data_IF_351078938826
#
_entry.id   IF_351078938826
#
_cell.length_a   1.000
_cell.length_b   1.000
_cell.length_c   1.000
_cell.angle_alpha   90.00
_cell.angle_beta   90.00
_cell.angle_gamma   90.00
#
_symmetry.space_group_name_H-M   'P 1'
#
loop_
_entity.id
_entity.type
_entity.pdbx_description
1 polymer ?
#
# COMPACT_ATOMS: atom_id res chain seq x y z
N UNK A 1 14.22 -4.28 -22.77
CA UNK A 1 15.76 -3.65 -21.57
C UNK A 1 16.64 -3.43 -22.12
N UNK A 2 17.60 -2.68 -21.84
CA UNK A 2 19.19 -2.79 -21.70
C UNK A 2 19.72 -2.35 -21.03
N UNK A 3 20.80 -3.69 -20.60
CA UNK A 3 21.96 -3.21 -19.56
C UNK A 3 23.56 -2.79 -20.19
N UNK A 4 24.51 -1.80 -19.94
CA UNK A 4 25.35 -1.35 -20.18
C UNK A 4 26.15 -1.66 -18.80
N UNK A 5 27.80 -2.16 -19.15
CA UNK A 5 28.78 -2.23 -17.94
C UNK A 5 29.91 -1.82 -18.38
N UNK A 6 30.26 -0.94 -17.95
CA UNK A 6 31.94 -0.69 -17.66
C UNK A 6 32.41 -1.43 -16.65
N UNK A 7 33.52 -2.14 -16.84
CA UNK A 7 34.74 -2.41 -15.91
C UNK A 7 35.90 -2.01 -15.84
N UNK A 8 36.50 -1.95 -15.42
CA UNK A 8 37.67 -1.01 -14.80
C UNK A 8 38.93 -1.90 -14.46
N UNK A 9 39.96 -1.89 -14.77
CA UNK A 9 40.92 -2.96 -14.18
C UNK A 9 41.06 -2.38 -12.44
N UNK A 10 41.35 -4.10 -11.47
CA UNK A 10 41.66 -4.05 -10.32
C UNK A 10 42.35 -2.72 -9.35
N UNK A 11 43.48 -1.70 -10.50
CA UNK A 11 44.04 -1.07 -9.33
C UNK A 11 43.02 0.55 -10.02
N UNK A 12 42.30 0.35 -10.37
CA UNK A 12 41.40 1.81 -10.38
C UNK A 12 40.75 1.76 -9.37
N UNK A 13 40.16 3.16 -8.82
CA UNK A 13 39.26 3.43 -7.68
C UNK A 13 37.85 3.03 -8.22
N UNK A 14 37.17 3.17 -9.44
CA UNK A 14 36.50 2.78 -10.16
C UNK A 14 36.13 1.59 -10.52
N UNK A 15 35.94 0.66 -9.85
CA UNK A 15 35.62 -0.56 -10.36
C UNK A 15 35.08 -0.93 -11.62
N UNK A 16 33.28 -0.82 -11.29
CA UNK A 16 32.73 -0.93 -12.03
C UNK A 16 31.78 0.47 -12.10
N UNK A 17 30.94 0.48 -13.14
CA UNK A 17 29.62 1.46 -13.75
C UNK A 17 28.58 0.77 -14.80
N UNK A 18 27.70 0.64 -13.74
CA UNK A 18 26.61 0.16 -14.58
C UNK A 18 24.96 0.58 -14.93
N UNK A 19 24.95 0.90 -16.03
CA UNK A 19 23.78 1.24 -16.10
C UNK A 19 22.43 0.51 -16.86
N UNK A 20 21.46 0.43 -16.27
CA UNK A 20 20.28 -0.38 -16.55
C UNK A 20 18.96 0.92 -17.10
N UNK A 21 18.29 0.28 -18.52
CA UNK A 21 16.69 0.76 -18.42
C UNK A 21 15.99 0.07 -19.16
N UNK A 22 14.61 -0.28 -18.94
CA UNK A 22 13.41 -0.90 -19.16
C UNK A 22 12.35 -0.25 -19.41
N UNK A 23 11.60 -1.03 -20.17
CA UNK A 23 10.44 -0.26 -20.36
C UNK A 23 8.98 -1.61 -20.57
N UNK A 24 8.12 -1.58 -20.00
CA UNK A 24 6.91 -2.61 -19.90
C UNK A 24 5.75 -2.35 -20.52
N UNK A 25 4.69 -2.80 -21.32
CA UNK A 25 3.63 -2.52 -21.23
C UNK A 25 2.79 -4.14 -21.29
N UNK A 26 1.81 -3.36 -20.41
CA UNK A 26 0.97 -4.52 -20.21
C UNK A 26 -0.83 -4.25 -20.72
N UNK A 27 -1.08 -5.52 -21.14
CA UNK A 27 -2.81 -5.42 -21.73
C UNK A 27 -3.51 -6.40 -20.54
N UNK A 28 -4.78 -5.84 -20.27
CA UNK A 28 -5.72 -6.78 -19.33
C UNK A 28 -6.59 -6.17 -19.81
N UNK A 29 -7.59 -7.21 -19.72
CA UNK A 29 -8.71 -6.89 -19.57
C UNK A 29 -9.69 -8.49 -18.88
N UNK A 30 -10.97 -7.80 -17.93
CA UNK A 30 -11.98 -8.99 -17.34
C UNK A 30 -13.68 -8.12 -17.67
N UNK A 31 -14.14 -9.27 -17.88
CA UNK A 31 -14.94 -8.76 -18.65
C UNK A 31 -16.18 -9.76 -17.50
N UNK A 32 -17.14 -9.12 -16.79
CA UNK A 32 -18.07 -9.87 -15.99
C UNK A 32 -19.88 -9.40 -16.44
N UNK A 33 -20.35 -10.60 -16.54
CA UNK A 33 -21.69 -10.45 -16.93
C UNK A 33 -22.31 -11.24 -16.02
N UNK A 34 -23.72 -10.89 -15.11
CA UNK A 34 -24.28 -11.15 -14.05
C UNK A 34 -26.04 -10.75 -14.52
N UNK A 35 -26.69 -12.01 -14.23
CA UNK A 35 -28.05 -11.54 -14.29
C UNK A 35 -28.61 -11.39 -13.12
N UNK A 36 -29.10 -10.57 -13.16
CA UNK A 36 -29.62 -9.71 -11.71
C UNK A 36 -31.19 -9.93 -12.05
N UNK A 37 -31.51 -10.60 -10.26
CA UNK A 37 -33.12 -10.54 -10.02
C UNK A 37 -33.24 -10.03 -9.03
N UNK A 38 -34.91 -9.00 -9.10
CA UNK A 38 -35.19 -8.33 -7.71
C UNK A 38 -36.39 -9.10 -6.91
N UNK A 39 -36.34 -9.55 -6.19
CA UNK A 39 -37.95 -9.71 -5.69
C UNK A 39 -38.65 -8.48 -4.94
N UNK A 40 -37.94 -7.04 -5.50
CA UNK A 40 -39.15 -6.17 -5.27
C UNK A 40 -38.13 -5.31 -5.99
N UNK A 41 -39.60 -3.75 -6.82
CA UNK A 41 -38.85 -2.47 -7.42
C UNK A 41 -37.50 -1.28 -6.43
N UNK A 42 -36.20 -1.56 -6.95
CA UNK A 42 -35.26 -0.81 -6.03
C UNK A 42 -34.81 -0.16 -6.94
N UNK A 43 -34.83 1.33 -6.55
CA UNK A 43 -34.79 2.76 -6.86
C UNK A 43 -33.15 3.32 -6.47
N UNK A 44 -32.35 3.46 -7.61
CA UNK A 44 -30.83 3.59 -7.80
C UNK A 44 -30.75 5.02 -7.78
N UNK A 45 -29.48 5.66 -7.89
CA UNK A 45 -29.15 6.72 -8.01
C UNK A 45 -28.32 6.72 -9.50
N UNK A 46 -28.83 7.33 -10.42
CA UNK A 46 -28.64 7.78 -11.86
C UNK A 46 -27.67 9.17 -12.03
N UNK A 47 -26.94 9.69 -11.09
CA UNK A 47 -25.90 10.55 -11.34
C UNK A 47 -24.53 10.86 -10.75
N UNK A 48 -23.83 10.99 -11.75
CA UNK A 48 -22.12 10.72 -11.10
C UNK A 48 -21.47 12.51 -10.32
N UNK A 49 -22.52 13.32 -10.77
CA UNK A 49 -22.50 14.77 -9.97
C UNK A 49 -22.97 14.92 -8.88
N UNK A 50 -22.20 15.82 -8.12
CA UNK A 50 -23.04 16.18 -6.92
C UNK A 50 -24.46 16.93 -7.11
N UNK A 51 -25.22 16.39 -6.24
CA UNK A 51 -26.61 17.51 -6.13
C UNK A 51 -27.75 16.38 -6.03
N UNK A 52 -29.45 17.00 -5.92
CA UNK A 52 -30.05 16.59 -6.31
C UNK A 52 -30.24 16.19 -7.99
N UNK A 53 -31.09 15.25 -7.68
CA UNK A 53 -31.09 14.50 -9.34
C UNK A 53 -31.96 13.51 -9.07
N UNK A 54 -33.26 12.89 -10.11
CA UNK A 54 -34.13 11.68 -10.18
C UNK A 54 -33.09 10.59 -10.38
N UNK A 55 -33.23 9.53 -9.71
CA UNK A 55 -32.76 8.35 -9.91
C UNK A 55 -33.82 7.84 -10.81
N UNK A 56 -33.56 6.08 -10.81
CA UNK A 56 -34.18 5.28 -11.84
C UNK A 56 -34.74 3.88 -10.62
N UNK A 57 -36.12 3.38 -10.97
CA UNK A 57 -35.92 2.14 -10.89
C UNK A 57 -35.86 1.03 -11.69
N UNK A 58 -34.86 -0.14 -11.41
CA UNK A 58 -34.20 -1.04 -11.48
C UNK A 58 -35.50 -2.38 -12.36
N UNK A 59 -35.60 -2.88 -13.64
CA UNK A 59 -36.25 -3.71 -13.94
C UNK A 59 -36.08 -5.02 -13.04
N UNK A 60 -37.57 -6.25 -12.59
CA UNK A 60 -37.25 -6.79 -11.94
C UNK A 60 -35.81 -7.98 -12.71
N UNK A 61 -35.58 -7.85 -13.87
CA UNK A 61 -34.31 -8.74 -14.33
C UNK A 61 -33.71 -8.29 -15.37
N UNK A 62 -32.87 -8.10 -15.37
CA UNK A 62 -31.82 -7.57 -16.31
C UNK A 62 -30.60 -7.85 -16.53
N UNK A 63 -29.62 -8.22 -16.66
CA UNK A 63 -28.01 -8.14 -17.33
C UNK A 63 -27.46 -7.25 -16.47
N UNK A 64 -26.32 -7.20 -16.32
CA UNK A 64 -25.07 -6.28 -16.10
C UNK A 64 -24.22 -6.77 -16.23
N UNK A 65 -23.29 -5.52 -17.18
CA UNK A 65 -22.08 -6.02 -17.46
C UNK A 65 -21.18 -4.89 -16.94
N UNK A 66 -19.91 -5.61 -16.62
CA UNK A 66 -18.43 -4.88 -16.39
C UNK A 66 -17.93 -5.01 -16.64
N UNK A 67 -16.63 -3.77 -17.63
CA UNK A 67 -15.37 -4.32 -18.27
C UNK A 67 -14.28 -3.54 -17.30
N UNK A 68 -13.66 -4.24 -16.80
CA UNK A 68 -12.03 -3.63 -16.30
C UNK A 68 -11.01 -3.81 -17.68
N UNK A 69 -10.71 -2.27 -17.53
CA UNK A 69 -9.58 -2.54 -19.37
C UNK A 69 -8.42 -1.50 -18.43
N UNK A 70 -7.25 -2.76 -18.53
CA UNK A 70 -5.86 -2.15 -17.96
C UNK A 70 -5.02 -2.22 -19.37
N UNK A 71 -4.33 -1.11 -19.00
CA UNK A 71 -3.27 -0.99 -19.83
C UNK A 71 -2.29 -0.70 -19.45
N UNK A 72 -1.76 -1.41 -17.85
CA UNK A 72 -0.16 -0.85 -16.89
C UNK A 72 1.04 -0.51 -18.08
N UNK A 73 1.65 0.40 -17.60
CA UNK A 73 2.55 0.95 -18.34
C UNK A 73 4.09 1.06 -16.97
N UNK A 74 5.12 0.50 -17.31
CA UNK A 74 6.38 0.61 -16.35
C UNK A 74 7.22 1.27 -17.05
N UNK A 75 8.00 2.04 -17.05
CA UNK A 75 9.64 2.48 -17.05
C UNK A 75 10.36 2.58 -15.77
N UNK A 76 11.91 1.72 -16.26
CA UNK A 76 12.71 2.32 -15.28
C UNK A 76 13.93 2.47 -15.58
N UNK A 77 14.76 3.52 -14.87
CA UNK A 77 16.34 3.46 -14.87
C UNK A 77 16.96 3.53 -13.79
N UNK A 78 18.16 2.88 -13.59
CA UNK A 78 18.95 2.55 -12.93
C UNK A 78 20.47 2.50 -13.02
N UNK A 79 21.30 3.52 -12.54
CA UNK A 79 22.84 3.71 -12.08
C UNK A 79 23.27 3.21 -11.24
N UNK A 80 24.62 2.14 -10.99
CA UNK A 80 25.24 1.55 -9.74
C UNK A 80 26.78 1.69 -10.29
N UNK A 81 27.60 2.21 -9.33
CA UNK A 81 29.14 2.91 -9.29
C UNK A 81 29.75 1.81 -8.35
N UNK A 82 30.55 0.87 -8.28
CA UNK A 82 31.13 0.55 -7.38
C UNK A 82 33.15 1.14 -7.38
N UNK A 83 33.21 1.64 -6.26
CA UNK A 83 34.29 1.64 -5.97
C UNK A 83 35.46 1.10 -5.15
N UNK A 84 36.49 0.70 -5.15
CA UNK A 84 37.03 -0.07 -4.08
C UNK A 84 38.59 0.49 -3.60
N UNK A 85 39.30 0.86 -2.90
CA UNK A 85 40.16 1.23 -2.47
C UNK A 85 40.59 0.49 -1.29
N UNK A 86 42.01 0.61 -0.82
CA UNK A 86 42.83 0.04 0.37
C UNK A 86 43.05 1.46 1.23
N UNK A 87 42.72 1.25 2.38
CA UNK A 87 43.85 2.07 3.31
C UNK A 87 44.48 1.45 4.69
N UNK A 88 45.22 1.92 4.96
CA UNK A 88 46.11 1.42 5.90
C UNK A 88 45.85 -0.39 5.86
N UNK A 89 45.20 -0.81 7.11
CA UNK A 89 45.10 -2.73 7.18
C UNK A 89 43.41 -2.44 6.57
N UNK A 90 43.18 -2.17 6.34
CA UNK A 90 41.52 -1.54 5.69
C UNK A 90 41.21 -2.20 4.16
N UNK A 91 40.56 -2.84 3.40
CA UNK A 91 39.68 -2.57 2.68
C UNK A 91 38.73 -2.07 1.95
N UNK A 92 38.01 -0.94 1.59
CA UNK A 92 36.89 -0.78 1.37
C UNK A 92 36.24 -0.85 0.10
N UNK A 93 34.82 -0.92 -0.20
CA UNK A 93 33.84 -1.08 -0.83
C UNK A 93 32.73 -0.07 -0.98
N UNK A 94 32.93 1.41 -1.53
CA UNK A 94 31.67 1.88 -1.80
C UNK A 94 30.68 1.88 -3.29
N UNK A 95 29.77 1.49 -3.09
CA UNK A 95 28.78 1.51 -3.82
C UNK A 95 28.01 2.85 -3.60
N UNK A 96 27.50 3.36 -5.05
CA UNK A 96 26.55 4.67 -4.87
C UNK A 96 25.87 4.27 -6.39
N UNK A 97 24.22 4.85 -6.10
CA UNK A 97 23.80 4.49 -7.37
C UNK A 97 22.82 5.55 -6.97
N UNK A 98 21.95 5.55 -8.41
CA UNK A 98 20.27 6.09 -8.23
C UNK A 98 19.61 5.26 -9.27
N UNK A 99 18.41 5.50 -8.57
CA UNK A 99 17.00 4.48 -9.19
C UNK A 99 16.02 5.38 -9.52
N UNK A 100 15.32 5.57 -10.77
CA UNK A 100 14.22 6.03 -10.92
C UNK A 100 12.99 5.24 -11.47
N UNK A 101 11.88 5.01 -11.07
CA UNK A 101 11.05 4.22 -11.62
C UNK A 101 9.39 4.90 -11.59
N UNK A 102 9.13 4.61 -12.78
CA UNK A 102 7.84 5.05 -13.12
C UNK A 102 6.61 4.13 -13.13
N UNK A 103 5.51 4.09 -12.75
CA UNK A 103 4.31 3.27 -13.35
C UNK A 103 3.07 3.80 -13.49
N UNK A 104 2.37 3.99 -14.53
CA UNK A 104 1.06 4.60 -14.79
C UNK A 104 -0.03 3.75 -15.90
N UNK A 105 -1.34 3.44 -15.68
CA UNK A 105 -2.22 2.97 -15.89
C UNK A 105 -2.79 3.61 -17.27
N UNK A 106 -3.00 3.56 -18.58
CA UNK A 106 -3.61 4.00 -19.41
C UNK A 106 -4.94 3.52 -20.10
N UNK A 107 -5.29 2.28 -19.22
CA UNK A 107 -6.36 1.93 -19.32
C UNK A 107 -8.09 2.96 -19.38
N UNK A 108 -9.06 2.26 -19.84
CA UNK A 108 -10.26 2.70 -19.22
C UNK A 108 -10.92 2.41 -18.02
N UNK A 109 -10.05 2.07 -17.43
CA UNK A 109 -10.52 1.29 -15.72
C UNK A 109 -11.95 0.71 -15.99
N UNK A 110 -12.58 0.59 -14.97
CA UNK A 110 -14.02 0.19 -14.53
C UNK A 110 -14.72 1.15 -15.77
N UNK A 111 -15.43 0.01 -16.14
CA UNK A 111 -17.00 0.61 -17.71
C UNK A 111 -17.75 -0.33 -16.87
N UNK A 112 -19.14 0.49 -16.73
CA UNK A 112 -20.31 -0.27 -16.32
C UNK A 112 -21.47 1.17 -16.60
N UNK A 113 -22.22 0.09 -16.96
CA UNK A 113 -23.74 0.93 -17.08
C UNK A 113 -24.03 1.18 -15.59
N UNK A 114 -24.38 2.19 -15.08
CA UNK A 114 -24.56 2.92 -13.57
C UNK A 114 -26.36 2.62 -13.10
N UNK A 115 -26.78 2.44 -14.46
CA UNK A 115 -28.36 2.26 -14.86
C UNK A 115 -28.46 0.42 -14.63
N UNK A 116 -27.64 -0.24 -14.56
CA UNK A 116 -27.84 -1.84 -14.58
C UNK A 116 -26.52 -2.14 -14.13
N UNK A 117 -26.46 -1.84 -12.54
CA UNK A 117 -25.54 -2.12 -11.70
C UNK A 117 -25.60 -3.57 -11.32
N UNK A 118 -24.13 -4.17 -11.29
CA UNK A 118 -23.95 -5.72 -10.69
C UNK A 118 -24.69 -6.02 -9.48
N UNK A 119 -24.62 -4.87 -8.37
CA UNK A 119 -25.49 -5.06 -7.04
C UNK A 119 -25.90 -3.64 -7.40
N UNK A 120 -27.34 -3.68 -6.33
CA UNK A 120 -27.87 -2.24 -6.53
C UNK A 120 -27.60 -1.74 -5.52
N UNK A 121 -27.14 -2.10 -4.71
CA UNK A 121 -26.06 -1.37 -3.24
C UNK A 121 -25.07 -0.95 -3.46
N UNK A 122 -24.92 -0.90 -4.75
CA UNK A 122 -23.23 0.11 -4.72
C UNK A 122 -23.01 1.57 -4.84
N UNK A 123 -22.32 2.12 -3.98
CA UNK A 123 -21.59 3.43 -4.16
C UNK A 123 -20.43 3.74 -5.05
N UNK A 124 -20.43 2.91 -5.92
CA UNK A 124 -18.80 3.64 -6.68
C UNK A 124 -19.48 3.77 -8.12
N UNK A 125 -18.76 4.49 -8.67
CA UNK A 125 -19.04 4.96 -10.43
C UNK A 125 -17.81 4.73 -10.92
N UNK A 126 -18.44 4.45 -12.32
CA UNK A 126 -17.01 4.34 -13.29
C UNK A 126 -15.77 5.29 -13.50
N UNK A 127 -14.69 4.46 -13.09
CA UNK A 127 -13.59 5.35 -13.51
C UNK A 127 -12.62 4.83 -14.47
N UNK A 128 -12.01 5.64 -15.14
CA UNK A 128 -10.73 5.34 -15.86
C UNK A 128 -9.76 5.56 -15.08
N UNK A 129 -8.34 4.81 -15.57
CA UNK A 129 -7.45 4.25 -15.01
C UNK A 129 -6.18 5.46 -15.56
N UNK A 130 -6.81 5.67 -16.82
CA UNK A 130 -5.94 6.93 -17.37
C UNK A 130 -5.75 8.24 -16.86
N UNK A 131 -7.05 8.14 -16.02
CA UNK A 131 -7.29 10.00 -15.38
C UNK A 131 -6.04 9.61 -13.93
N UNK A 132 -5.72 8.88 -13.37
CA UNK A 132 -4.63 8.48 -12.40
C UNK A 132 -3.36 9.03 -12.83
N UNK A 133 -2.94 10.19 -12.22
CA UNK A 133 -1.62 10.29 -12.31
C UNK A 133 -0.37 9.08 -12.03
N UNK A 134 0.40 9.44 -13.27
CA UNK A 134 1.75 8.62 -13.30
C UNK A 134 2.44 8.37 -11.66
N UNK A 135 2.50 7.38 -11.11
CA UNK A 135 3.78 7.42 -9.92
C UNK A 135 4.77 7.06 -10.16
N UNK A 136 5.73 7.94 -9.67
CA UNK A 136 7.24 8.08 -10.06
C UNK A 136 7.83 7.91 -8.71
N UNK A 137 8.73 6.83 -8.33
CA UNK A 137 9.81 6.57 -7.51
C UNK A 137 11.22 6.87 -7.85
N UNK A 138 12.02 7.80 -6.90
CA UNK A 138 13.15 8.13 -7.27
C UNK A 138 14.06 7.57 -5.91
N UNK A 139 14.92 6.84 -6.03
CA UNK A 139 16.13 7.13 -4.61
C UNK A 139 17.28 7.10 -5.09
N UNK A 140 18.43 7.71 -4.59
CA UNK A 140 19.60 7.61 -4.38
C UNK A 140 20.16 6.93 -2.93
N UNK A 141 21.21 6.33 -3.66
CA UNK A 141 21.69 5.55 -2.04
C UNK A 141 23.55 5.36 -2.17
N UNK A 142 24.42 5.52 -1.20
CA UNK A 142 25.46 4.97 -1.03
C UNK A 142 25.64 4.00 -0.01
N UNK A 143 26.35 3.21 0.30
CA UNK A 143 26.82 2.22 1.10
C UNK A 143 28.58 1.57 0.87
N UNK A 144 28.87 1.94 2.06
CA UNK A 144 30.52 1.68 2.23
C UNK A 144 30.21 0.86 2.93
N UNK A 145 31.17 -0.46 2.64
CA UNK A 145 31.77 -2.13 3.02
C UNK A 145 33.22 -2.27 3.33
N UNK A 146 33.38 -1.74 4.53
CA UNK A 146 34.48 -2.23 5.27
C UNK A 146 35.33 -3.31 5.37
N UNK A 147 36.32 -3.77 5.25
CA UNK A 147 36.84 -4.85 5.93
C UNK A 147 38.09 -4.63 6.39
N UNK A 148 38.31 -4.54 7.67
CA UNK A 148 39.32 -4.46 9.10
C UNK A 148 40.01 -5.57 9.29
N UNK A 149 41.48 -5.86 9.05
CA UNK A 149 41.98 -7.33 10.08
C UNK A 149 43.33 -6.71 10.87
N UNK A 150 42.72 -7.24 12.19
CA UNK A 150 43.47 -6.61 13.60
C UNK A 150 44.39 -7.82 13.80
N UNK A 151 45.04 -8.60 13.54
CA UNK A 151 45.97 -9.76 13.83
C UNK A 151 45.32 -10.98 13.69
N UNK A 152 44.45 -11.93 14.38
CA UNK A 152 43.86 -12.40 14.03
C UNK A 152 41.99 -12.19 13.68
N UNK A 153 42.21 -10.92 14.19
CA UNK A 153 40.56 -10.89 14.46
C UNK A 153 40.53 -9.96 13.23
N UNK A 154 38.95 -10.42 12.46
CA UNK A 154 38.21 -9.87 10.95
C UNK A 154 37.20 -9.03 11.48
N UNK A 155 36.93 -7.51 11.41
CA UNK A 155 36.08 -7.00 11.24
C UNK A 155 35.39 -6.44 9.87
N UNK A 156 34.02 -6.87 9.77
CA UNK A 156 33.00 -6.31 8.52
C UNK A 156 32.26 -5.16 9.14
N UNK A 157 32.13 -4.06 8.29
CA UNK A 157 31.29 -3.09 8.87
C UNK A 157 30.69 -2.60 7.25
N UNK A 158 29.45 -2.12 7.55
CA UNK A 158 28.50 -1.78 6.45
C UNK A 158 27.86 -0.92 6.89
N UNK A 159 27.95 0.28 6.10
CA UNK A 159 27.15 1.65 6.51
C UNK A 159 26.85 2.09 5.18
N UNK A 160 25.76 2.04 4.85
CA UNK A 160 24.73 3.30 3.62
C UNK A 160 23.88 4.50 4.35
N UNK A 161 22.99 4.29 3.56
CA UNK A 161 22.13 5.44 3.66
C UNK A 161 21.47 5.73 2.21
N UNK A 162 20.05 5.45 1.86
CA UNK A 162 19.15 5.78 0.98
C UNK A 162 18.51 7.46 0.82
N UNK A 163 18.06 7.17 0.06
CA UNK A 163 17.01 8.82 -0.17
C UNK A 163 15.79 8.26 -0.77
N UNK A 164 14.93 8.19 -0.71
CA UNK A 164 13.35 8.02 -1.17
C UNK A 164 12.74 9.25 -1.11
N UNK A 165 11.72 9.21 -2.83
CA UNK A 165 11.01 10.51 -2.75
C UNK A 165 9.88 10.16 -3.90
N UNK A 166 8.95 10.56 -3.92
CA UNK A 166 7.95 10.31 -5.05
C UNK A 166 7.53 11.81 -5.88
N UNK A 167 8.33 11.56 -6.67
CA UNK A 167 8.44 12.89 -7.64
C UNK A 167 7.39 12.86 -8.77
N UNK A 168 6.81 14.15 -8.82
CA UNK A 168 5.80 14.25 -10.26
C UNK A 168 4.55 14.35 -8.97
N UNK A 169 4.53 14.25 -7.94
CA UNK A 169 2.91 14.86 -6.93
C UNK A 169 2.80 15.87 -7.26
N UNK A 170 0.95 16.11 -6.80
CA UNK A 170 0.71 17.70 -6.75
C UNK A 170 1.19 18.46 -5.65
N UNK A 171 1.60 19.68 -6.01
CA UNK A 171 1.27 20.68 -4.63
C UNK A 171 0.62 20.17 -3.38
N UNK A 172 -0.50 19.81 -3.46
CA UNK A 172 -1.26 19.74 -2.67
C UNK A 172 -0.57 18.38 -1.33
N UNK A 173 -0.02 17.46 -2.31
CA UNK A 173 0.45 16.20 -1.05
C UNK A 173 2.04 16.82 -0.38
N UNK A 174 1.72 16.62 0.92
CA UNK A 174 2.74 16.93 2.14
C UNK A 174 3.96 16.13 1.80
N UNK A 175 3.81 15.18 0.90
CA UNK A 175 5.21 14.40 0.45
C UNK A 175 5.99 15.47 -0.55
N UNK A 176 5.09 15.77 -1.14
CA UNK A 176 6.10 16.64 -2.63
C UNK A 176 7.20 17.32 -2.29
N UNK A 177 8.44 16.83 -3.12
CA UNK A 177 9.34 17.28 -3.14
C UNK A 177 10.70 17.12 -1.97
N UNK A 178 10.05 16.33 -0.85
CA UNK A 178 10.75 15.42 0.35
C UNK A 178 11.67 13.92 -0.10
N UNK A 179 12.35 14.16 0.42
CA UNK A 179 13.25 12.93 0.57
C UNK A 179 13.32 12.11 1.94
N UNK A 180 13.15 11.05 2.15
CA UNK A 180 13.13 10.10 3.41
C UNK A 180 14.12 9.35 3.30
N UNK A 181 15.13 9.37 4.77
CA UNK A 181 16.17 8.93 4.66
C UNK A 181 16.09 7.45 5.31
N UNK A 182 16.66 6.55 4.42
CA UNK A 182 16.66 5.20 5.13
C UNK A 182 18.35 5.06 5.49
N UNK A 183 18.99 5.59 6.92
CA UNK A 183 20.19 4.62 6.82
C UNK A 183 20.37 3.31 7.44
N UNK A 184 21.65 2.59 7.48
CA UNK A 184 21.55 0.91 7.68
C UNK A 184 23.13 1.22 8.26
N UNK A 185 23.26 0.70 9.36
CA UNK A 185 24.51 -0.11 9.81
C UNK A 185 24.87 -1.46 10.30
N UNK A 186 25.96 -2.06 9.81
CA UNK A 186 25.80 -3.54 10.12
C UNK A 186 27.59 -3.71 10.62
N UNK A 187 27.78 -4.71 11.16
CA UNK A 187 28.76 -4.91 11.60
C UNK A 187 28.88 -5.92 12.11
N UNK A 188 29.57 -7.17 11.54
CA UNK A 188 30.76 -8.58 11.81
C UNK A 188 31.56 -8.40 12.31
N UNK A 189 31.66 -8.81 13.60
CA UNK A 189 33.12 -9.63 14.20
C UNK A 189 32.86 -10.62 14.30
N UNK A 190 34.53 -11.48 13.81
CA UNK A 190 35.07 -12.93 13.88
C UNK A 190 36.00 -12.92 14.38
N UNK A 191 35.85 -13.64 15.64
CA UNK A 191 36.87 -13.85 16.15
C UNK A 191 37.72 -14.21 16.17
N UNK A 192 39.19 -14.28 17.03
CA UNK A 192 40.33 -15.30 16.00
C UNK A 192 39.58 -17.08 16.63
N UNK A 193 40.14 -17.51 15.76
CA UNK A 193 40.42 -19.27 16.56
C UNK A 193 40.49 -19.42 17.73
N UNK A 194 39.61 -20.49 18.45
CA UNK A 194 39.76 -20.87 19.95
C UNK A 194 40.32 -22.31 20.10
N UNK A 195 40.56 -22.75 21.25
CA UNK A 195 40.81 -24.10 21.29
C UNK A 195 42.70 -24.29 20.74
N UNK A 196 43.17 -25.51 21.17
CA UNK A 196 44.17 -26.06 21.09
C UNK A 196 44.29 -26.11 19.57
N UNK A 197 43.77 -26.73 18.64
CA UNK A 197 43.39 -27.09 17.11
C UNK A 197 42.81 -26.22 16.34
N UNK A 198 42.47 -25.14 17.14
CA UNK A 198 41.49 -23.59 16.24
C UNK A 198 40.89 -23.55 15.88
N UNK A 199 40.04 -24.78 16.35
CA UNK A 199 38.22 -25.60 16.14
C UNK A 199 37.32 -24.62 16.72
N UNK A 200 37.28 -23.85 17.27
CA UNK A 200 36.43 -23.08 17.94
C UNK A 200 35.97 -21.79 16.81
N UNK A 201 35.68 -21.71 16.04
CA UNK A 201 35.03 -20.35 15.26
C UNK A 201 33.69 -19.32 15.93
N UNK A 202 34.09 -18.54 16.09
CA UNK A 202 32.76 -17.43 16.66
C UNK A 202 32.56 -15.96 16.09
N UNK A 203 31.52 -16.20 15.52
CA UNK A 203 31.01 -14.83 14.68
C UNK A 203 29.75 -13.92 15.83
N UNK A 204 29.96 -12.74 15.91
CA UNK A 204 29.25 -11.96 16.73
C UNK A 204 28.96 -10.57 15.37
N UNK A 205 27.47 -10.80 15.34
CA UNK A 205 27.07 -9.81 14.10
C UNK A 205 25.99 -9.04 14.37
N UNK A 206 25.10 -7.60 14.45
CA UNK A 206 24.74 -6.72 14.31
C UNK A 206 24.16 -5.70 13.79
N UNK A 207 22.67 -5.37 13.38
CA UNK A 207 22.71 -4.46 12.69
C UNK A 207 21.35 -3.15 12.93
N UNK A 208 21.63 -2.23 12.35
CA UNK A 208 20.11 -1.62 12.71
C UNK A 208 20.06 -0.71 11.15
N UNK A 209 18.58 -0.78 11.19
CA UNK A 209 18.39 0.19 10.04
C UNK A 209 16.73 0.76 9.96
N UNK A 210 16.59 1.90 9.15
CA UNK A 210 15.20 2.29 8.77
C UNK A 210 15.12 2.08 7.16
N UNK A 211 13.75 1.55 7.00
CA UNK A 211 13.15 1.89 5.91
C UNK A 211 11.72 2.28 5.88
N UNK A 212 11.43 3.05 4.60
CA UNK A 212 10.25 3.86 4.42
C UNK A 212 9.55 2.85 3.43
N UNK A 213 8.51 2.69 3.69
CA UNK A 213 7.78 2.32 2.44
C UNK A 213 6.55 3.63 2.06
N UNK A 214 6.59 3.85 0.71
CA UNK A 214 5.69 4.96 0.37
C UNK A 214 4.31 3.94 0.07
N UNK A 215 3.18 5.29 -0.19
CA UNK A 215 2.07 5.16 -0.26
C UNK A 215 1.79 4.13 -1.50
N UNK A 216 1.08 3.36 -2.07
CA UNK A 216 0.84 2.90 -3.13
C UNK A 216 -0.40 3.73 -3.88
N UNK A 217 -0.18 3.66 -5.33
CA UNK A 217 -1.07 4.46 -6.10
C UNK A 217 -2.75 4.49 -6.05
N UNK A 218 -2.91 3.87 -5.26
CA UNK A 218 -4.78 3.46 -4.52
C UNK A 218 -4.59 4.25 -3.29
N UNK A 219 -3.89 4.46 -2.20
CA UNK A 219 -3.41 5.32 -1.03
C UNK A 219 -3.40 6.50 -1.72
N UNK A 220 -2.84 7.15 -2.27
CA UNK A 220 -2.54 8.07 -3.01
C UNK A 220 -3.99 8.74 -3.90
N UNK A 221 -4.38 8.32 -4.64
CA UNK A 221 -5.78 8.50 -5.72
C UNK A 221 -6.10 7.74 -5.96
N UNK A 222 -7.45 7.65 -4.25
CA UNK A 222 -8.40 6.87 -4.73
C UNK A 222 -9.62 7.08 -5.06
N UNK A 223 -10.71 6.62 -4.92
CA UNK A 223 -11.74 6.68 -6.20
C UNK A 223 -12.61 7.79 -4.87
N UNK A 224 -13.47 8.75 -5.85
CA UNK A 224 -14.51 9.92 -5.29
C UNK A 224 -15.28 9.22 -4.31
N UNK A 225 -15.43 9.62 -3.13
CA UNK A 225 -16.82 8.85 -2.36
C UNK A 225 -17.89 9.43 -2.92
N UNK A 226 -18.81 8.87 -3.07
CA UNK A 226 -20.31 8.93 -3.31
C UNK A 226 -21.28 8.76 -2.26
N UNK A 227 -21.83 9.12 -2.09
CA UNK A 227 -23.14 8.85 -1.15
C UNK A 227 -24.75 9.56 -1.42
N UNK A 228 -25.48 8.44 -1.91
CA UNK A 228 -26.91 9.03 -2.39
C UNK A 228 -27.59 8.53 -0.99
N UNK A 229 -28.68 10.03 -0.67
CA UNK A 229 -29.76 10.00 0.46
C UNK A 229 -30.64 10.12 -0.53
N UNK A 230 -31.91 8.95 -0.11
CA UNK A 230 -32.89 9.00 -0.61
C UNK A 230 -33.76 10.33 0.06
N UNK A 231 -34.30 11.37 -0.87
CA UNK A 231 -35.37 12.17 -0.52
C UNK A 231 -36.53 11.84 -0.57
N UNK A 232 -37.09 11.29 -2.24
CA UNK A 232 -38.16 10.63 -2.10
C UNK A 232 -37.98 9.54 -2.85
N UNK A 233 -39.05 8.70 -2.19
CA UNK A 233 -39.16 6.89 -3.02
C UNK A 233 -40.45 6.73 -2.98
N UNK A 234 -40.91 7.41 -4.34
CA UNK A 234 -42.73 7.10 -4.38
C UNK A 234 -42.83 6.19 -5.70
N UNK A 235 -43.12 4.97 -4.88
CA UNK A 235 -43.63 3.36 -6.04
C UNK A 235 -44.99 3.88 -6.41
N UNK A 236 -45.49 3.74 -7.34
CA UNK A 236 -46.54 3.12 -8.39
C UNK A 236 -46.67 2.07 -9.21
N UNK A 237 -47.63 1.78 -9.21
CA UNK A 237 -47.92 0.33 -10.02
C UNK A 237 -47.92 0.56 -11.65
N UNK A 238 -48.17 1.75 -11.78
CA UNK A 238 -47.93 2.51 -13.28
C UNK A 238 -46.34 2.98 -13.63
N UNK A 239 -45.22 2.29 -13.78
CA UNK A 239 -44.06 2.75 -13.80
C UNK A 239 -43.66 3.92 -14.55
N UNK A 240 -44.67 5.00 -14.90
CA UNK A 240 -44.81 6.10 -15.50
C UNK A 240 -44.70 7.34 -14.55
N UNK A 241 -45.74 7.02 -13.37
CA UNK A 241 -45.89 7.69 -11.94
C UNK A 241 -45.03 7.21 -10.94
N UNK A 242 -43.94 6.28 -11.46
CA UNK A 242 -42.53 6.50 -10.40
C UNK A 242 -42.09 7.77 -10.18
N UNK A 243 -41.76 7.98 -9.05
CA UNK A 243 -40.06 8.79 -8.75
C UNK A 243 -39.27 8.61 -7.56
N UNK A 244 -38.67 8.30 -7.88
CA UNK A 244 -37.07 8.74 -6.85
C UNK A 244 -36.04 9.65 -7.09
N UNK A 245 -36.34 10.66 -6.29
CA UNK A 245 -35.44 11.30 -6.17
C UNK A 245 -34.01 11.32 -4.74
N UNK A 246 -33.10 11.70 -5.17
CA UNK A 246 -32.11 11.66 -4.37
C UNK A 246 -31.08 12.77 -3.96
N UNK A 247 -30.27 13.26 -2.90
CA UNK A 247 -29.30 14.03 -2.80
C UNK A 247 -28.20 13.50 -3.08
N UNK A 248 -27.20 13.51 -4.24
CA UNK A 248 -25.85 12.55 -4.42
C UNK A 248 -24.81 13.72 -3.83
N UNK A 249 -24.24 13.35 -3.03
CA UNK A 249 -22.58 13.92 -2.47
C UNK A 249 -21.51 13.30 -2.92
N UNK A 250 -20.76 14.18 -3.36
CA UNK A 250 -19.66 13.41 -3.88
C UNK A 250 -18.19 14.75 -3.70
N UNK A 251 -17.41 14.24 -2.95
CA UNK A 251 -15.86 14.48 -2.49
C UNK A 251 -14.76 13.79 -2.70
N UNK A 252 -13.56 14.47 -3.01
CA UNK A 252 -12.67 14.03 -3.07
C UNK A 252 -11.92 13.23 -1.54
N UNK A 253 -11.63 11.76 -1.80
CA UNK A 253 -11.32 10.99 -0.36
C UNK A 253 -9.66 10.62 -0.01
N UNK A 254 -8.73 11.92 -0.91
CA UNK A 254 -7.15 11.90 -0.96
C UNK A 254 -6.73 12.53 0.32
N UNK A 255 -6.03 11.85 0.95
CA UNK A 255 -5.01 12.20 1.88
C UNK A 255 -3.81 12.70 2.16
N UNK A 256 -4.03 14.21 1.51
CA UNK A 256 -2.87 14.80 1.05
C UNK A 256 -1.68 14.93 2.11
N UNK A 257 -2.40 14.78 3.72
CA UNK A 257 -1.19 14.50 4.28
C UNK A 257 -0.34 13.43 4.80
N UNK A 258 -0.71 12.15 4.23
CA UNK A 258 -0.36 10.39 4.13
C UNK A 258 1.35 10.90 4.02
N UNK A 259 1.57 10.17 4.94
CA UNK A 259 3.15 10.15 4.90
C UNK A 259 3.65 8.62 4.51
N UNK A 260 4.99 8.64 4.22
CA UNK A 260 5.66 7.25 4.51
C UNK A 260 5.27 6.40 5.48
N UNK A 261 4.80 5.18 5.55
CA UNK A 261 5.57 4.32 6.61
C UNK A 261 6.99 4.01 6.93
N UNK A 262 7.18 4.10 8.46
CA UNK A 262 8.82 4.04 8.23
C UNK A 262 8.75 2.95 9.37
N UNK A 263 9.56 1.90 9.00
CA UNK A 263 10.13 0.84 10.29
C UNK A 263 11.20 0.68 10.49
N UNK A 264 11.86 0.93 11.47
CA UNK A 264 12.80 0.33 12.27
C UNK A 264 13.17 -0.95 12.43
N UNK A 265 14.21 -1.46 12.46
CA UNK A 265 14.56 -3.34 12.41
C UNK A 265 15.97 -2.82 12.99
N UNK A 266 16.28 -3.71 13.97
CA UNK A 266 17.32 -4.21 14.79
C UNK A 266 17.65 -5.77 14.82
N UNK A 267 18.62 -5.62 15.20
CA UNK A 267 19.03 -7.25 15.37
C UNK A 267 20.35 -7.73 15.96
N UNK A 268 21.06 -8.92 16.84
CA UNK A 268 22.04 -9.09 16.98
C UNK A 268 22.12 -10.90 16.80
N UNK A 269 23.22 -11.07 16.58
CA UNK A 269 23.27 -12.23 15.80
C UNK A 269 24.53 -13.11 16.45
N UNK A 270 24.77 -14.29 17.24
CA UNK A 270 25.64 -15.18 17.29
C UNK A 270 25.65 -16.65 16.54
N UNK A 271 26.88 -16.80 16.35
CA UNK A 271 27.13 -17.92 15.37
C UNK A 271 28.35 -18.29 15.58
N UNK A 272 28.48 -19.71 16.45
CA UNK A 272 29.61 -20.85 16.89
C UNK A 272 29.76 -21.97 15.89
N UNK A 273 31.03 -22.25 16.06
CA UNK A 273 31.21 -23.59 14.70
C UNK A 273 32.37 -24.43 15.87
N UNK A 274 32.19 -25.41 15.87
CA UNK A 274 33.28 -26.44 16.21
C UNK A 274 33.20 -27.75 15.89
N UNK A 275 34.15 -28.14 15.08
CA UNK A 275 34.51 -29.41 14.54
C UNK A 275 33.38 -29.89 13.42
N UNK A 276 32.40 -28.93 12.97
CA UNK A 276 31.58 -29.26 12.20
C UNK A 276 30.17 -29.12 12.31
N UNK A 277 29.73 -29.31 13.64
CA UNK A 277 28.79 -28.22 14.99
C UNK A 277 28.58 -27.32 14.66
N UNK A 278 27.54 -26.43 14.40
CA UNK A 278 27.37 -25.44 13.93
C UNK A 278 25.98 -24.36 15.04
N UNK A 279 26.00 -23.41 15.10
CA UNK A 279 24.89 -22.79 15.90
C UNK A 279 25.13 -21.72 16.30
N UNK A 280 23.91 -20.97 15.63
CA UNK A 280 23.72 -19.61 15.27
C UNK A 280 22.02 -19.58 15.70
N UNK A 281 21.96 -17.98 16.68
CA UNK A 281 20.82 -17.53 17.51
C UNK A 281 21.10 -16.08 16.94
N UNK A 282 19.67 -15.47 16.54
CA UNK A 282 19.60 -14.23 16.11
C UNK A 282 18.78 -13.55 17.38
N UNK A 283 18.33 -12.64 17.42
CA UNK A 283 17.31 -11.75 18.29
C UNK A 283 16.87 -10.66 17.13
N UNK A 284 15.77 -10.32 17.34
CA UNK A 284 15.47 -9.14 16.58
C UNK A 284 14.75 -8.18 16.83
N UNK A 285 14.26 -7.41 16.77
CA UNK A 285 13.00 -6.20 17.03
C UNK A 285 12.78 -5.73 15.79
N UNK A 286 11.35 -5.03 15.82
CA UNK A 286 10.87 -4.44 14.48
C UNK A 286 9.79 -3.42 14.87
N UNK A 287 10.01 -2.20 14.94
CA UNK A 287 9.09 -1.00 15.05
C UNK A 287 8.69 -0.07 13.99
N UNK A 288 7.15 -0.40 13.94
CA UNK A 288 6.76 0.75 12.52
C UNK A 288 5.50 1.72 13.60
N UNK A 289 5.61 3.26 13.64
CA UNK A 289 4.63 3.46 14.54
C UNK A 289 3.93 4.52 13.83
N UNK A 290 3.70 4.08 12.41
CA UNK A 290 2.77 5.09 10.96
C UNK A 290 2.79 4.20 10.38
N UNK A 291 2.29 3.07 10.17
CA UNK A 291 2.03 2.10 9.15
C UNK A 291 0.94 2.54 8.47
N UNK A 292 0.35 2.08 7.28
CA UNK A 292 -1.11 2.29 6.92
C UNK A 292 -2.25 1.82 7.08
N UNK A 293 -3.01 2.35 7.14
CA UNK A 293 -4.54 1.88 7.55
C UNK A 293 -5.73 2.48 6.97
N UNK A 294 -6.90 2.33 6.52
CA UNK A 294 -8.13 2.87 6.83
C UNK A 294 -8.73 3.23 8.10
N UNK A 295 -8.65 4.92 8.05
CA UNK A 295 -9.11 5.57 9.04
C UNK A 295 -10.69 5.96 8.93
N UNK A 296 -11.60 6.08 9.73
CA UNK A 296 -12.99 6.01 9.80
C UNK A 296 -13.30 8.12 10.31
N UNK A 297 -13.86 7.68 9.52
CA UNK A 297 -14.34 10.11 9.74
C UNK A 297 -15.87 9.76 9.76
N UNK A 298 -16.48 10.68 10.09
CA UNK A 298 -18.13 10.98 10.10
C UNK A 298 -18.08 11.87 9.99
N UNK A 299 -19.43 12.40 9.16
CA UNK A 299 -20.02 13.51 8.52
C UNK A 299 -21.43 13.25 8.46
N UNK A 300 -21.62 15.00 9.06
CA UNK A 300 -23.36 14.98 8.82
C UNK A 300 -23.31 15.56 7.69
N UNK A 301 -24.66 14.84 6.83
CA UNK A 301 -25.45 15.25 5.71
C UNK A 301 -26.24 15.83 6.17
N UNK A 302 -27.05 17.02 5.58
CA UNK A 302 -28.63 17.62 5.26
C UNK A 302 -29.14 17.12 4.11
N UNK A 303 -30.50 16.88 4.07
CA UNK A 303 -31.12 16.50 2.89
C UNK A 303 -32.81 16.45 3.19
N UNK A 304 -33.56 17.07 2.15
CA UNK A 304 -34.63 17.11 1.82
C UNK A 304 -35.45 15.55 2.40
N UNK A 305 -36.65 15.94 3.46
CA UNK A 305 -37.12 14.17 3.22
C UNK A 305 -38.42 14.57 2.87
N UNK A 306 -39.35 14.02 1.80
CA UNK A 306 -40.00 15.11 1.32
C UNK A 306 -41.18 13.58 2.15
N UNK A 307 -42.89 14.27 2.31
CA UNK A 307 -43.63 13.80 2.34
C UNK A 307 -44.48 13.15 1.35
N UNK A 308 -44.46 11.56 1.14
CA UNK A 308 -45.03 11.23 0.11
C UNK A 308 -46.74 10.97 0.53
N UNK A 309 -46.94 11.31 1.75
CA UNK A 309 -48.23 11.16 1.89
C UNK A 309 -49.50 11.89 1.36
N UNK A 310 -48.83 13.07 1.07
CA UNK A 310 -49.87 13.92 0.31
C UNK A 310 -50.27 13.66 -0.73
N UNK A 311 -49.31 12.53 -1.41
CA UNK A 311 -49.54 12.49 -3.00
C UNK A 311 -50.95 11.44 -3.01
N UNK A 312 -51.67 11.89 -4.00
CA UNK A 312 -52.84 11.17 -4.65
C UNK A 312 -52.78 11.04 -5.77
N UNK A 313 -52.61 9.19 -5.47
CA UNK A 313 -52.29 8.22 -6.55
C UNK A 313 -53.37 8.20 -7.34
N UNK A 314 -54.48 8.47 -7.82
CA UNK A 314 -55.54 9.03 -8.51
C UNK A 314 -55.83 9.91 -9.62
N UNK A 315 -54.96 11.35 -8.89
CA UNK A 315 -55.15 12.43 -9.98
C UNK A 315 -53.92 12.61 -10.42
N UNK A 316 -52.80 11.52 -10.64
CA UNK A 316 -51.28 11.62 -11.06
C UNK A 316 -51.67 11.62 -12.95
N UNK A 317 -51.04 12.24 -13.03
CA UNK A 317 -50.93 12.30 -14.89
C UNK A 317 -49.30 11.98 -14.97
N UNK A 318 -48.68 12.29 -14.11
CA UNK A 318 -46.99 11.55 -14.17
C UNK A 318 -46.64 11.50 -12.78
N UNK A 319 -45.04 11.26 -13.02
CA UNK A 319 -43.94 11.07 -11.80
C UNK A 319 -44.76 12.49 -10.58
N UNK A 320 -45.13 12.40 -9.54
CA UNK A 320 -44.95 13.73 -8.53
C UNK A 320 -44.37 14.89 -8.89
N UNK A 321 -44.92 15.97 -9.00
CA UNK A 321 -43.90 16.99 -8.67
C UNK A 321 -42.93 17.41 -7.54
N UNK A 322 -42.30 17.73 -7.45
CA UNK A 322 -41.41 17.99 -6.01
C UNK A 322 -41.71 19.12 -5.31
N UNK A 323 -42.18 20.19 -6.50
CA UNK A 323 -42.24 21.15 -6.21
C UNK A 323 -43.98 21.69 -5.03
N UNK A 324 -44.81 20.76 -5.43
CA UNK A 324 -45.85 20.19 -5.10
C UNK A 324 -45.62 19.72 -3.89
N UNK A 325 -44.30 19.17 -3.47
CA UNK A 325 -44.66 18.24 -2.20
C UNK A 325 -43.90 18.80 -0.77
N UNK A 326 -44.52 18.81 0.41
CA UNK A 326 -43.83 19.17 1.39
C UNK A 326 -42.95 18.73 1.74
N UNK A 327 -41.35 19.49 2.60
CA UNK A 327 -40.57 18.26 3.61
C UNK A 327 -40.33 18.64 4.74
N UNK A 328 -39.34 17.99 5.23
CA UNK A 328 -38.52 18.72 6.05
C UNK A 328 -37.47 18.78 6.05
N UNK A 329 -36.27 19.40 6.77
CA UNK A 329 -34.95 19.29 6.09
C UNK A 329 -34.77 17.86 7.24
N UNK A 330 -33.92 17.52 7.22
CA UNK A 330 -32.94 16.06 7.88
C UNK A 330 -31.95 15.55 7.59
N UNK A 331 -31.35 15.19 8.51
CA UNK A 331 -29.72 14.88 8.87
C UNK A 331 -29.64 13.59 9.06
N UNK A 332 -28.24 13.14 8.07
CA UNK A 332 -27.66 11.69 8.67
C UNK A 332 -26.54 11.88 9.04
N UNK A 333 -25.62 10.98 9.93
CA UNK A 333 -24.69 10.51 9.46
C UNK A 333 -23.82 9.69 8.95
N UNK A 334 -22.79 9.93 8.38
CA UNK A 334 -22.53 9.30 7.00
C UNK A 334 -20.86 8.91 7.71
N UNK A 335 -20.17 7.50 7.59
CA UNK A 335 -19.08 7.29 7.90
C UNK A 335 -18.47 6.77 6.89
N UNK A 336 -16.99 7.25 6.25
CA UNK A 336 -16.38 6.67 5.28
C UNK A 336 -14.71 6.47 5.68
N UNK A 337 -14.13 5.89 4.91
CA UNK A 337 -12.85 5.54 4.95
C UNK A 337 -11.37 6.13 4.23
N UNK A 338 -10.22 6.59 4.84
CA UNK A 338 -9.51 7.42 4.21
C UNK A 338 -8.07 6.49 4.77
N UNK A 339 -7.50 6.62 3.29
CA UNK A 339 -5.94 6.13 4.03
C UNK A 339 -5.32 6.89 4.86
N UNK A 340 -4.69 6.46 5.99
CA UNK A 340 -3.88 7.13 7.14
C UNK A 340 -2.84 6.33 7.43
N UNK A 341 -2.13 7.27 8.24
CA UNK A 341 -1.13 6.60 9.03
C UNK A 341 -1.09 6.51 10.93
N UNK A 342 -1.98 5.35 10.66
CA UNK A 342 -2.88 5.07 12.28
C UNK A 342 -2.71 3.52 12.44
N UNK A 343 -1.69 2.87 12.29
CA UNK A 343 -0.96 1.76 12.89
C UNK A 343 0.00 1.53 13.31
N UNK A 344 0.09 1.30 14.43
CA UNK A 344 1.64 0.96 15.26
C UNK A 344 1.44 -0.36 15.26
N UNK A 345 3.08 -1.44 14.79
CA UNK A 345 3.55 -2.47 14.49
C UNK A 345 4.97 -2.43 15.20
N UNK A 346 4.74 -3.75 16.65
CA UNK A 346 5.94 -4.24 16.89
C UNK A 346 6.22 -5.69 17.12
N UNK A 347 7.36 -5.91 16.36
CA UNK A 347 7.43 -7.54 16.22
C UNK A 347 8.77 -7.65 16.84
N UNK A 348 8.88 -9.08 17.79
CA UNK A 348 10.20 -9.28 18.05
C UNK A 348 10.17 -10.59 18.14
N UNK A 349 11.82 -11.17 18.36
CA UNK A 349 11.77 -13.00 17.88
C UNK A 349 12.70 -13.37 18.15
N UNK A 350 13.29 -14.49 18.33
CA UNK A 350 14.45 -15.12 18.43
C UNK A 350 14.43 -16.06 17.18
N UNK A 351 15.41 -16.37 16.89
CA UNK A 351 15.60 -17.51 15.67
C UNK A 351 16.77 -18.40 16.19
N UNK A 352 16.88 -19.91 15.76
CA UNK A 352 17.84 -20.37 16.01
C UNK A 352 18.47 -21.47 14.51
N UNK A 353 19.39 -21.55 14.45
CA UNK A 353 20.00 -22.65 13.67
C UNK A 353 20.75 -23.70 14.67
N UNK A 354 20.67 -25.02 15.02
CA UNK A 354 21.71 -25.84 14.97
C UNK A 354 21.93 -27.09 13.46
N UNK A 355 22.80 -27.08 13.58
CA UNK A 355 23.53 -28.69 12.62
C UNK A 355 24.58 -29.40 12.89
N UNK A 356 24.53 -30.34 12.61
CA UNK A 356 25.42 -31.66 12.86
C UNK A 356 26.64 -31.73 12.03
N UNK A 357 27.92 -32.24 11.78
CA UNK A 357 28.83 -32.51 10.90
C UNK A 357 27.83 -33.69 10.40
N UNK A 358 28.34 -34.97 9.44
CA UNK A 358 28.16 -35.59 8.55
C UNK A 358 28.37 -36.71 9.73
N UNK A 359 27.54 -37.06 9.95
CA UNK A 359 27.50 -38.75 11.50
C UNK A 359 27.89 -39.65 10.32
N UNK A 360 29.06 -40.15 10.47
CA UNK A 360 29.56 -41.39 9.32
C UNK A 360 29.03 -42.38 9.80
N UNK A 361 28.75 -43.37 11.01
CA UNK A 361 28.02 -43.94 11.14
C UNK A 361 26.09 -44.16 10.49
N UNK A 362 25.56 -43.05 10.33
CA UNK A 362 24.07 -42.97 9.64
C UNK A 362 23.80 -42.33 8.18
N UNK A 363 25.40 -42.00 7.82
CA UNK A 363 25.70 -41.50 6.46
C UNK A 363 24.99 -39.61 6.57
N UNK A 364 24.39 -39.20 7.74
CA UNK A 364 23.41 -38.36 8.03
C UNK A 364 23.73 -36.98 8.10
N UNK A 365 23.66 -35.94 7.81
CA UNK A 365 23.76 -34.92 8.75
C UNK A 365 22.52 -34.41 9.14
N UNK A 366 21.92 -33.31 10.77
CA UNK A 366 20.87 -33.44 10.81
C UNK A 366 20.96 -31.20 11.05
N UNK A 367 19.89 -30.85 10.87
CA UNK A 367 19.74 -29.63 10.62
C UNK A 367 18.31 -29.14 12.07
N UNK A 368 17.92 -28.79 12.47
CA UNK A 368 17.23 -28.42 13.36
C UNK A 368 17.27 -26.49 13.30
N UNK A 369 16.03 -26.07 13.30
CA UNK A 369 15.82 -24.74 12.97
C UNK A 369 14.56 -24.77 13.51
N UNK A 370 14.46 -23.11 14.59
CA UNK A 370 13.36 -23.23 15.64
C UNK A 370 13.62 -21.30 15.52
N UNK A 371 12.08 -20.68 15.84
CA UNK A 371 11.89 -19.12 15.95
C UNK A 371 11.05 -19.31 17.04
N UNK A 372 10.54 -18.19 17.74
CA UNK A 372 9.73 -17.66 18.57
C UNK A 372 9.71 -16.07 18.46
N UNK A 373 8.50 -15.58 17.89
CA UNK A 373 7.96 -14.47 17.10
C UNK A 373 6.88 -14.10 17.83
N UNK A 374 6.67 -12.61 18.32
CA UNK A 374 5.56 -12.30 19.08
C UNK A 374 5.50 -10.75 18.19
N UNK A 375 4.24 -10.89 17.51
CA UNK A 375 3.81 -9.14 16.93
C UNK A 375 2.75 -8.94 17.71
N UNK A 376 2.64 -7.17 17.87
CA UNK A 376 1.75 -6.78 18.35
C UNK A 376 1.22 -5.06 17.66
N UNK A 377 0.21 -5.40 17.14
CA UNK A 377 -0.36 -4.27 16.67
C UNK A 377 -1.53 -3.28 17.47
N UNK A 378 -1.26 -1.97 17.22
CA UNK A 378 -1.96 -0.93 17.71
C UNK A 378 -2.56 0.32 17.00
N UNK A 379 -3.28 0.90 17.61
CA UNK A 379 -3.68 2.50 17.03
C UNK A 379 -2.92 3.39 17.28
N UNK A 380 -2.42 3.71 16.63
CA UNK A 380 -1.34 5.01 16.89
C UNK A 380 -1.86 6.43 16.58
N UNK A 381 -3.51 6.23 16.04
CA UNK A 381 -4.36 7.57 16.73
C UNK A 381 -5.98 6.78 17.15
N UNK A 382 -6.14 7.84 17.50
CA UNK A 382 -7.75 7.58 18.08
C UNK A 382 -8.67 7.14 16.85
N UNK A 383 -9.45 6.18 17.43
CA UNK A 383 -10.81 5.69 16.53
C UNK A 383 -12.23 6.05 17.94
N UNK A 384 -13.01 6.48 16.36
CA UNK A 384 -13.98 7.27 16.78
C UNK A 384 -15.19 5.49 15.81
N UNK A 385 -15.95 5.80 16.92
CA UNK A 385 -17.50 5.15 16.78
C UNK A 385 -18.46 5.44 16.77
N UNK A 386 -19.57 5.51 16.06
CA UNK A 386 -20.76 5.49 16.27
C UNK A 386 -21.74 5.06 17.44
N UNK A 387 -22.04 5.72 17.76
CA UNK A 387 -23.09 5.44 19.08
C UNK A 387 -24.26 5.93 19.01
N UNK A 388 -25.44 5.20 18.96
CA UNK A 388 -27.19 5.82 19.21
C UNK A 388 -27.40 5.56 20.50
N UNK A 389 -27.79 6.88 21.45
CA UNK A 389 -28.69 6.83 22.38
C UNK A 389 -30.03 6.80 22.38
N UNK A 390 -30.69 6.14 22.79
CA UNK A 390 -32.35 6.06 23.00
C UNK A 390 -32.44 6.98 23.74
N UNK A 391 -33.59 8.14 23.67
CA UNK A 391 -33.80 9.00 24.61
C UNK A 391 -35.19 8.40 24.71
N UNK A 392 -35.97 7.84 25.83
CA UNK A 392 -37.26 7.65 26.05
C UNK A 392 -37.84 8.81 26.72
#
# INVERSE_FOLDING_TARGET
GGEWVLKRPEHSLLRQLRANASVSQEFSQIKEQKSVSLDRPTGIPNSTEQGEADGLYLPYNYVADMLINGKPFYASAKVISDFAFKWLKSSHTLKTGAEWNLSKNFGDGQVYDITRPLQTASTTRPRSYNEIPARQDLSIYAEEQMKLSLGKHEIYLSAGIRANSLIGLSGKFAMQGKFYFDPRFNLKWSLPALGKNEDWLIDISGGIGWLSRMPTTAQLYPDALYVDVVQLNYYHNNPEFRRINLMTYKWDNTNYDLKPARNRKWEVRLNVTHNGYGFAVTYFQERMDNAFRDISYYQTLAYKKYDSSSINSSELTGPPALEELTYAEDTMINAYRTAGNGTRVHKEGIEFTFHTPRIKQLQTRFTVTGAWLKSTYSNSVLLYRESSVVIN
#
